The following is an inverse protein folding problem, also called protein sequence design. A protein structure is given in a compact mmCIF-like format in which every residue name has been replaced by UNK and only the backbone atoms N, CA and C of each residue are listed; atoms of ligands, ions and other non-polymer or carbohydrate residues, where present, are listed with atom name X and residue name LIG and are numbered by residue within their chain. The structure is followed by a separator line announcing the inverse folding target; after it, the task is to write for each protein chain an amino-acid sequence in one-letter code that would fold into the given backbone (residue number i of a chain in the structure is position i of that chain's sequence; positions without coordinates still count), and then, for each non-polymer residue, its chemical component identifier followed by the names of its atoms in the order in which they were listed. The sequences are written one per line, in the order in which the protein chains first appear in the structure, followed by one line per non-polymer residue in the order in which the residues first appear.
data_IF_115817344149
#
_entry.id   IF_115817344149
#
_cell.length_a   1.000
_cell.length_b   1.000
_cell.length_c   1.000
_cell.angle_alpha   90.00
_cell.angle_beta   90.00
_cell.angle_gamma   90.00
#
_symmetry.space_group_name_H-M   'P 1'
#
loop_
_entity.id
_entity.type
_entity.pdbx_description
1 polymer ?
#
# COMPACT_ATOMS: atom_id res chain seq x y z
N UNK A 1 -24.07 -70.48 -42.19
CA UNK A 1 -23.98 -68.77 -41.39
C UNK A 1 -23.50 -68.66 -40.27
N UNK A 2 -23.90 -69.29 -39.24
CA UNK A 2 -23.82 -69.28 -37.51
C UNK A 2 -22.31 -69.48 -36.88
N UNK A 3 -21.64 -69.80 -37.60
CA UNK A 3 -19.95 -69.86 -36.77
C UNK A 3 -18.90 -68.40 -36.93
N UNK A 4 -19.37 -67.33 -38.52
CA UNK A 4 -18.80 -66.95 -38.82
C UNK A 4 -18.55 -65.77 -38.04
N UNK A 5 -20.37 -65.56 -37.28
CA UNK A 5 -20.82 -64.35 -36.63
C UNK A 5 -20.50 -64.18 -35.29
N UNK A 6 -20.02 -65.06 -34.32
CA UNK A 6 -19.65 -65.67 -33.27
C UNK A 6 -18.34 -65.02 -33.15
N UNK A 7 -17.70 -65.39 -34.38
CA UNK A 7 -15.70 -65.01 -34.36
C UNK A 7 -15.66 -63.36 -34.48
N UNK A 8 -16.49 -63.29 -35.25
CA UNK A 8 -16.55 -61.55 -35.16
C UNK A 8 -16.78 -60.92 -34.30
N UNK A 9 -17.94 -60.87 -33.45
CA UNK A 9 -18.42 -60.92 -32.37
C UNK A 9 -17.33 -60.82 -31.08
N UNK A 10 -16.80 -61.91 -31.05
CA UNK A 10 -15.49 -62.36 -30.00
C UNK A 10 -14.37 -61.39 -30.75
N UNK A 11 -14.00 -60.90 -31.71
CA UNK A 11 -12.74 -60.09 -32.13
C UNK A 11 -12.96 -58.77 -31.33
N UNK A 12 -14.50 -58.31 -31.69
CA UNK A 12 -14.80 -57.13 -31.87
C UNK A 12 -14.85 -56.67 -30.32
N UNK A 13 -15.26 -57.88 -29.40
CA UNK A 13 -15.13 -57.59 -27.70
C UNK A 13 -13.57 -57.23 -27.05
N UNK A 14 -12.72 -58.23 -27.81
CA UNK A 14 -11.25 -58.39 -27.37
C UNK A 14 -10.45 -57.31 -27.88
N UNK A 15 -10.96 -56.35 -28.72
CA UNK A 15 -10.57 -54.84 -29.62
C UNK A 15 -10.79 -53.86 -28.58
N UNK A 16 -12.42 -54.00 -28.04
CA UNK A 16 -12.58 -53.28 -26.85
C UNK A 16 -12.30 -53.02 -25.46
N UNK A 17 -11.55 -54.74 -25.50
CA UNK A 17 -11.17 -54.32 -23.89
C UNK A 17 -9.67 -53.89 -23.86
N UNK A 18 -8.76 -53.67 -25.15
CA UNK A 18 -7.50 -53.38 -24.87
C UNK A 18 -7.17 -51.96 -24.87
N UNK A 19 -8.62 -51.16 -25.27
CA UNK A 19 -8.70 -49.97 -25.51
C UNK A 19 -8.78 -49.25 -24.05
N UNK A 20 -9.00 -50.23 -23.12
CA UNK A 20 -9.39 -49.94 -21.73
C UNK A 20 -8.32 -50.11 -21.30
N UNK A 21 -7.04 -50.27 -21.73
CA UNK A 21 -5.78 -50.31 -20.86
C UNK A 21 -4.80 -49.77 -21.24
N UNK A 22 -5.21 -48.52 -21.87
CA UNK A 22 -4.07 -47.31 -22.71
C UNK A 22 -4.65 -46.40 -21.57
N UNK A 23 -5.57 -46.33 -20.57
CA UNK A 23 -5.29 -44.85 -19.81
C UNK A 23 -3.83 -45.42 -18.48
N UNK A 24 -3.03 -45.31 -19.26
CA UNK A 24 -1.89 -45.25 -18.11
C UNK A 24 -2.04 -44.14 -17.08
N UNK A 25 -2.09 -44.29 -16.30
CA UNK A 25 -1.75 -43.60 -14.75
C UNK A 25 -0.71 -42.70 -15.12
N UNK A 26 -1.16 -41.41 -15.73
CA UNK A 26 -0.29 -40.40 -15.62
C UNK A 26 -1.34 -39.89 -14.24
N UNK A 27 -0.62 -40.41 -13.23
CA UNK A 27 -0.34 -39.59 -11.60
C UNK A 27 1.01 -38.88 -12.01
N UNK A 28 1.14 -37.57 -12.85
CA UNK A 28 1.65 -36.64 -12.73
C UNK A 28 0.50 -36.00 -11.74
N UNK A 29 0.91 -36.03 -10.72
CA UNK A 29 0.45 -35.23 -9.66
C UNK A 29 1.35 -33.84 -10.09
N UNK A 30 0.75 -33.18 -10.50
CA UNK A 30 1.42 -31.65 -10.60
C UNK A 30 1.00 -31.94 -8.79
N UNK A 31 2.66 -31.78 -8.41
CA UNK A 31 2.40 -31.21 -7.18
C UNK A 31 1.87 -29.54 -7.09
N UNK A 32 0.65 -29.37 -6.66
CA UNK A 32 0.29 -27.66 -6.59
C UNK A 32 1.46 -27.66 -5.25
N UNK A 33 2.35 -27.35 -5.63
CA UNK A 33 2.85 -25.91 -4.61
C UNK A 33 1.88 -25.16 -3.65
N UNK A 34 1.51 -25.77 -2.66
CA UNK A 34 0.77 -24.86 -1.94
C UNK A 34 1.29 -23.33 -1.96
N UNK A 35 0.52 -22.25 -2.40
CA UNK A 35 1.11 -20.95 -2.50
C UNK A 35 1.15 -20.61 -0.74
N UNK A 36 2.50 -19.84 -0.11
CA UNK A 36 2.09 -19.31 0.79
C UNK A 36 1.38 -18.46 1.09
N UNK A 37 0.36 -18.37 2.15
CA UNK A 37 -0.32 -17.22 2.69
C UNK A 37 0.06 -16.07 3.32
N UNK A 38 -0.18 -15.06 2.76
CA UNK A 38 0.35 -13.88 2.91
C UNK A 38 -0.53 -13.04 3.16
N UNK A 39 -0.83 -12.02 4.71
CA UNK A 39 -1.50 -11.48 5.33
C UNK A 39 -0.87 -9.87 5.77
N UNK A 40 -1.59 -8.97 4.85
CA UNK A 40 -1.10 -7.55 4.91
C UNK A 40 -2.44 -6.74 5.75
N UNK A 41 -1.73 -6.04 6.55
CA UNK A 41 -2.94 -4.82 7.24
C UNK A 41 -3.69 -4.01 6.74
N UNK A 42 -2.80 -3.30 5.93
CA UNK A 42 -2.45 -1.72 5.04
C UNK A 42 -2.67 -2.24 3.88
N UNK A 43 -3.11 -1.45 2.36
CA UNK A 43 -3.11 -1.01 1.19
C UNK A 43 -1.69 -0.95 0.98
N UNK A 44 -0.62 -0.40 1.50
CA UNK A 44 0.67 -0.02 0.91
C UNK A 44 1.08 -1.61 0.89
N UNK A 45 1.28 -2.35 2.37
CA UNK A 45 2.02 -3.65 2.19
C UNK A 45 1.57 -4.62 1.43
N UNK A 46 0.05 -4.28 1.15
CA UNK A 46 -0.33 -5.64 0.28
C UNK A 46 -0.69 -5.01 -1.49
N UNK A 47 -0.12 -4.13 -1.30
CA UNK A 47 0.26 -3.40 -3.30
C UNK A 47 1.75 -4.18 -3.29
N UNK A 48 2.60 -3.63 -2.25
CA UNK A 48 4.18 -4.50 -2.48
C UNK A 48 3.85 -5.58 -2.45
N UNK A 49 3.67 -6.42 -1.95
CA UNK A 49 3.56 -8.34 -2.36
C UNK A 49 2.83 -8.14 -3.14
N UNK A 50 1.52 -7.50 -3.66
CA UNK A 50 1.40 -7.82 -5.14
C UNK A 50 2.08 -7.75 -6.33
N UNK A 51 2.77 -6.18 -6.07
CA UNK A 51 3.76 -6.37 -7.29
C UNK A 51 4.87 -7.22 -7.29
N UNK A 52 5.69 -7.51 -6.36
CA UNK A 52 6.49 -8.47 -6.14
C UNK A 52 5.90 -9.98 -6.52
N UNK A 53 5.00 -10.40 -5.93
CA UNK A 53 4.98 -11.89 -5.79
C UNK A 53 3.84 -12.31 -6.41
N UNK A 54 2.86 -11.13 -7.51
CA UNK A 54 1.85 -11.72 -8.52
C UNK A 54 0.98 -12.53 -8.24
N UNK A 55 1.11 -14.01 -8.72
CA UNK A 55 -0.07 -14.88 -8.67
C UNK A 55 0.57 -16.37 -7.56
N UNK A 56 2.06 -15.90 -7.07
CA UNK A 56 2.63 -16.98 -6.73
C UNK A 56 1.89 -17.09 -5.09
N UNK A 57 1.76 -15.98 -4.33
CA UNK A 57 1.14 -16.24 -3.35
C UNK A 57 -0.32 -16.24 -3.13
N UNK A 58 -0.80 -16.60 -1.48
CA UNK A 58 -2.54 -16.44 -1.85
C UNK A 58 -2.44 -14.80 -0.48
N UNK A 59 -2.64 -13.91 -1.45
CA UNK A 59 -2.70 -12.92 -0.31
C UNK A 59 -4.10 -12.08 -0.03
N UNK A 60 -3.69 -11.62 1.41
CA UNK A 60 -5.20 -10.57 1.45
C UNK A 60 -4.55 -9.95 2.57
N UNK A 61 -5.75 -8.51 2.21
CA UNK A 61 -5.91 -7.42 2.58
C UNK A 61 -6.81 -7.42 3.84
N UNK A 62 -6.73 -7.03 5.12
CA UNK A 62 -7.44 -7.14 6.31
C UNK A 62 -8.41 -5.91 6.28
N UNK A 63 -7.38 -4.51 5.65
CA UNK A 63 -7.98 -3.71 5.99
C UNK A 63 -9.17 -3.38 4.72
N UNK A 64 -10.66 -3.51 4.77
CA UNK A 64 -11.43 -3.04 3.67
C UNK A 64 -11.40 -1.81 3.03
N UNK A 65 -11.04 -1.92 1.34
CA UNK A 65 -11.19 -0.76 1.29
C UNK A 65 -12.17 0.35 1.38
N UNK A 66 -11.85 1.58 1.55
CA UNK A 66 -12.92 2.72 2.10
C UNK A 66 -13.37 2.88 3.76
N UNK A 67 -12.68 1.82 4.27
CA UNK A 67 -12.48 1.76 5.92
C UNK A 67 -11.51 2.46 6.73
N UNK A 68 -11.69 3.63 7.16
CA UNK A 68 -10.59 4.25 8.28
C UNK A 68 -9.84 3.23 9.27
N UNK A 69 -8.46 3.19 8.57
CA UNK A 69 -7.16 2.31 9.37
C UNK A 69 -6.97 2.81 10.83
N UNK A 70 -7.38 3.83 11.26
CA UNK A 70 -7.10 4.43 12.53
C UNK A 70 -8.12 3.41 13.69
N UNK A 71 -9.48 3.68 13.18
CA UNK A 71 -10.27 2.56 13.65
C UNK A 71 -10.83 1.56 13.71
N UNK A 72 -9.83 0.76 13.02
CA UNK A 72 -9.86 -0.76 12.45
C UNK A 72 -9.51 -1.58 13.64
N UNK A 73 -10.39 -2.54 14.21
CA UNK A 73 -10.20 -3.80 14.86
C UNK A 73 -10.31 -5.16 13.59
N UNK A 74 -9.32 -6.26 14.41
CA UNK A 74 -9.46 -7.08 13.48
C UNK A 74 -11.08 -8.31 14.17
N UNK A 75 -11.28 -8.60 13.15
CA UNK A 75 -12.55 -9.34 13.40
C UNK A 75 -12.06 -10.69 14.06
N UNK A 76 -13.26 -11.42 14.54
CA UNK A 76 -12.94 -13.15 14.50
C UNK A 76 -12.17 -14.07 13.37
N UNK A 77 -12.70 -13.64 12.25
CA UNK A 77 -12.57 -14.25 11.04
C UNK A 77 -10.97 -13.83 10.65
N UNK A 78 -10.55 -12.56 10.86
CA UNK A 78 -9.32 -12.08 10.50
C UNK A 78 -8.46 -12.11 11.31
N UNK A 79 -8.66 -12.59 12.90
CA UNK A 79 -7.88 -13.58 14.01
C UNK A 79 -7.44 -15.08 13.33
N UNK A 80 -8.16 -15.68 12.66
CA UNK A 80 -8.30 -16.93 11.95
C UNK A 80 -7.39 -16.73 10.76
N UNK A 81 -7.47 -15.94 9.89
CA UNK A 81 -6.64 -15.56 8.70
C UNK A 81 -5.29 -15.46 8.94
N UNK A 82 -4.63 -14.17 10.23
CA UNK A 82 -3.64 -13.70 10.77
C UNK A 82 -2.74 -15.63 11.49
N UNK A 83 -3.69 -16.36 12.04
CA UNK A 83 -2.84 -17.33 12.92
C UNK A 83 -2.77 -18.09 12.21
N UNK A 84 -3.52 -18.29 10.96
CA UNK A 84 -3.00 -19.64 10.07
C UNK A 84 -2.33 -19.13 8.47
N UNK A 85 -1.98 -17.87 8.25
CA UNK A 85 -1.02 -17.45 7.56
C UNK A 85 0.55 -18.21 7.74
N UNK A 86 1.26 -18.19 6.49
CA UNK A 86 2.51 -18.05 6.64
C UNK A 86 3.28 -16.75 6.79
N UNK A 87 3.02 -15.29 6.31
CA UNK A 87 3.43 -14.21 6.92
C UNK A 87 2.22 -13.42 7.25
N UNK A 88 2.50 -12.66 8.45
CA UNK A 88 2.04 -11.80 8.54
C UNK A 88 2.49 -10.33 8.57
N UNK A 89 1.87 -9.14 7.76
CA UNK A 89 2.98 -7.74 7.34
C UNK A 89 1.92 -7.06 8.27
N UNK A 90 2.36 -6.06 9.08
CA UNK A 90 1.55 -4.71 9.68
C UNK A 90 3.10 -3.50 9.41
N UNK A 91 2.38 -2.65 9.95
CA UNK A 91 3.02 -1.12 10.00
C UNK A 91 3.71 -1.33 11.12
N UNK A 92 3.28 -1.26 12.41
CA UNK A 92 3.71 -1.17 13.43
C UNK A 92 2.78 -0.71 14.74
N UNK A 93 3.04 -0.91 15.83
CA UNK A 93 2.42 -0.42 17.13
C UNK A 93 1.25 0.78 17.10
N UNK A 94 2.50 1.77 16.35
CA UNK A 94 1.87 3.19 16.30
C UNK A 94 0.26 2.70 15.23
N UNK A 95 0.51 2.28 14.51
CA UNK A 95 -0.73 2.19 14.03
C UNK A 95 -1.85 0.94 13.71
N UNK A 96 -0.93 0.05 14.54
CA UNK A 96 -2.09 -1.41 15.15
C UNK A 96 -1.76 -1.96 16.30
N UNK A 97 -2.30 -0.88 17.10
CA UNK A 97 -2.04 -0.95 18.70
C UNK A 97 -2.68 -2.30 19.07
N UNK A 98 -3.30 -2.95 18.42
CA UNK A 98 -4.36 -4.33 18.92
C UNK A 98 -3.17 -5.49 17.94
N UNK A 99 -2.11 -5.26 17.26
CA UNK A 99 -1.49 -6.31 16.76
C UNK A 99 -0.33 -6.92 17.87
N UNK A 100 0.26 -5.75 18.67
CA UNK A 100 1.15 -6.38 19.67
C UNK A 100 0.61 -7.62 20.46
N UNK A 101 -0.95 -7.54 20.72
CA UNK A 101 -1.33 -8.81 21.55
C UNK A 101 -1.45 -10.13 20.75
N UNK A 102 -1.75 -9.67 19.73
CA UNK A 102 -2.05 -10.76 18.43
C UNK A 102 -0.58 -11.70 18.12
N UNK A 103 0.27 -10.82 17.91
CA UNK A 103 1.93 -11.56 17.81
C UNK A 103 2.22 -12.15 18.68
N UNK A 104 2.11 -11.64 19.97
CA UNK A 104 2.29 -12.70 21.07
C UNK A 104 1.84 -14.05 21.61
N UNK A 105 0.61 -14.19 20.55
CA UNK A 105 -0.13 -15.12 20.76
C UNK A 105 0.07 -16.24 19.47
N UNK A 106 0.70 -16.04 18.65
CA UNK A 106 0.82 -16.22 17.44
C UNK A 106 1.63 -17.63 17.52
N UNK A 107 1.33 -18.43 16.96
CA UNK A 107 2.24 -19.85 16.50
C UNK A 107 3.95 -19.61 15.75
N UNK A 108 4.86 -20.24 16.63
CA UNK A 108 6.20 -20.57 16.13
C UNK A 108 6.09 -20.51 14.22
N UNK A 109 5.14 -20.68 13.28
CA UNK A 109 5.31 -21.52 12.22
C UNK A 109 4.28 -20.01 11.51
N UNK A 110 4.04 -18.98 12.28
CA UNK A 110 3.84 -17.60 11.32
C UNK A 110 4.86 -16.34 11.41
N UNK A 111 5.57 -16.19 10.62
CA UNK A 111 6.73 -15.30 10.25
C UNK A 111 5.97 -13.75 10.48
N UNK A 112 6.36 -13.22 10.75
CA UNK A 112 5.90 -11.73 11.12
C UNK A 112 6.80 -10.64 10.60
N UNK A 113 6.38 -9.56 9.91
CA UNK A 113 7.15 -8.49 9.38
C UNK A 113 6.69 -7.54 9.81
N UNK A 114 7.21 -6.48 10.31
CA UNK A 114 6.69 -5.28 10.95
C UNK A 114 7.47 -4.66 10.09
N UNK A 115 6.94 -3.38 9.09
CA UNK A 115 7.60 -2.57 8.82
C UNK A 115 8.69 -1.77 9.25
N UNK A 116 9.85 -1.16 8.66
CA UNK A 116 11.15 -0.51 8.98
C UNK A 116 10.50 1.09 9.46
N UNK A 117 10.41 1.32 11.16
CA UNK A 117 10.11 2.26 11.26
C UNK A 117 11.62 3.10 11.40
N UNK A 118 11.39 4.68 11.29
CA UNK A 118 12.77 5.21 10.98
C UNK A 118 13.07 5.72 11.87
N UNK A 119 14.66 5.20 12.48
CA UNK A 119 15.28 5.39 13.71
C UNK A 119 15.01 6.62 14.54
N UNK A 120 14.62 6.39 15.65
CA UNK A 120 14.48 7.97 16.83
C UNK A 120 16.12 8.25 16.48
N UNK A 121 16.58 7.64 15.92
CA UNK A 121 18.47 8.27 16.27
C UNK A 121 18.64 9.07 14.71
N UNK A 122 17.86 9.46 14.32
CA UNK A 122 18.02 10.32 13.36
C UNK A 122 17.67 11.76 14.01
N UNK A 123 18.74 12.30 14.83
CA UNK A 123 18.63 13.76 15.23
C UNK A 123 18.83 14.67 14.49
N UNK A 124 17.26 15.24 13.80
CA UNK A 124 17.38 15.97 13.00
C UNK A 124 18.42 17.78 13.00
N UNK A 125 18.95 17.56 11.81
CA UNK A 125 19.60 18.91 12.07
C UNK A 125 18.42 20.13 11.88
N UNK A 126 18.50 20.67 12.74
CA UNK A 126 18.16 22.26 13.15
C UNK A 126 17.27 22.64 12.45
N UNK A 127 15.86 22.41 12.41
CA UNK A 127 15.04 23.45 11.42
C UNK A 127 13.84 23.40 13.39
N UNK A 128 14.43 25.21 13.41
CA UNK A 128 13.92 25.82 14.90
C UNK A 128 12.54 25.90 14.64
N UNK A 129 11.69 25.68 16.25
CA UNK A 129 10.36 26.50 16.30
C UNK A 129 8.94 25.40 15.89
N UNK A 130 9.05 24.63 16.15
CA UNK A 130 7.29 24.31 16.75
C UNK A 130 7.68 22.74 17.18
N UNK A 131 7.71 22.04 18.34
CA UNK A 131 7.71 20.94 18.53
C UNK A 131 6.63 20.46 18.12
N UNK A 132 6.78 19.36 17.20
CA UNK A 132 5.93 18.96 16.76
C UNK A 132 6.53 17.38 17.02
N UNK A 133 6.12 16.23 17.79
CA UNK A 133 6.68 14.90 18.23
C UNK A 133 6.66 14.00 17.15
N UNK A 134 7.44 14.23 16.09
CA UNK A 134 7.77 13.65 15.12
C UNK A 134 7.67 11.78 15.29
N UNK A 135 7.99 11.96 16.77
CA UNK A 135 8.12 10.11 16.65
C UNK A 135 6.90 9.05 16.68
N UNK A 136 5.85 9.83 16.79
CA UNK A 136 4.16 9.57 16.74
C UNK A 136 3.55 9.30 14.89
N UNK A 137 4.26 9.51 14.00
CA UNK A 137 3.91 9.37 12.73
C UNK A 137 4.19 7.93 12.22
N UNK A 138 2.72 7.24 11.99
CA UNK A 138 3.18 5.78 11.36
C UNK A 138 3.40 5.88 9.99
N UNK A 139 3.00 6.79 9.09
CA UNK A 139 2.57 6.52 7.18
C UNK A 139 4.28 6.79 6.54
N UNK A 140 5.26 5.82 6.97
CA UNK A 140 6.75 5.61 6.80
C UNK A 140 6.88 5.65 5.05
N UNK A 141 5.80 4.99 4.62
CA UNK A 141 5.56 4.63 3.05
C UNK A 141 5.29 5.77 1.79
N UNK A 142 5.00 7.15 2.90
CA UNK A 142 4.88 8.13 1.70
C UNK A 142 6.11 8.51 1.15
N UNK A 143 7.07 8.33 2.45
CA UNK A 143 8.84 8.49 1.26
C UNK A 143 8.61 7.66 0.67
N UNK A 144 8.86 7.81 -0.85
CA UNK A 144 9.19 7.18 -1.77
C UNK A 144 10.55 6.11 -1.35
N UNK A 145 11.83 6.67 -0.89
CA UNK A 145 12.90 6.29 -0.11
C UNK A 145 12.61 5.06 0.82
N UNK A 146 11.86 5.32 1.65
CA UNK A 146 11.29 4.70 2.59
C UNK A 146 10.37 3.33 1.78
N UNK A 147 9.49 3.89 0.85
CA UNK A 147 8.51 2.68 0.47
C UNK A 147 9.95 1.47 -0.52
N UNK A 148 10.71 2.23 -0.81
CA UNK A 148 11.45 0.89 -2.21
C UNK A 148 12.62 0.33 -0.70
N UNK A 149 12.97 0.93 0.14
CA UNK A 149 13.18 0.45 1.77
C UNK A 149 12.25 -0.82 2.07
N UNK A 150 10.93 -0.50 2.20
CA UNK A 150 9.71 -1.94 2.90
C UNK A 150 9.86 -2.80 1.34
N UNK A 151 10.20 -2.16 0.33
CA UNK A 151 9.94 -3.39 -1.17
C UNK A 151 10.86 -4.10 -0.93
N UNK A 152 12.30 -3.69 -0.77
CA UNK A 152 13.28 -4.86 -0.34
C UNK A 152 13.36 -5.77 1.10
N UNK A 153 12.86 -4.92 2.02
CA UNK A 153 12.31 -6.18 3.24
C UNK A 153 11.12 -7.03 3.07
N UNK A 154 10.10 -6.73 2.38
CA UNK A 154 9.16 -7.13 1.97
C UNK A 154 10.01 -8.85 1.12
N UNK A 155 10.44 -8.57 -0.19
CA UNK A 155 11.70 -9.30 -1.14
C UNK A 155 12.27 -10.49 -0.09
N UNK A 156 13.11 -9.98 0.23
CA UNK A 156 14.02 -10.69 1.23
C UNK A 156 13.38 -11.65 2.56
N UNK A 157 12.17 -11.39 2.90
CA UNK A 157 11.29 -12.01 3.91
C UNK A 157 10.56 -13.56 3.19
N UNK A 158 9.70 -12.90 1.60
CA UNK A 158 9.42 -13.68 1.05
C UNK A 158 10.14 -14.49 0.17
N UNK A 159 11.59 -14.23 -0.20
CA UNK A 159 12.38 -14.78 -0.59
C UNK A 159 12.87 -16.10 0.62
N UNK A 160 12.86 -15.87 1.65
CA UNK A 160 12.98 -17.13 2.87
C UNK A 160 12.33 -17.90 3.01
N UNK A 161 10.75 -17.61 3.14
CA UNK A 161 10.14 -18.36 3.13
C UNK A 161 9.64 -19.04 2.11
N UNK A 162 9.68 -18.52 0.96
CA UNK A 162 9.81 -19.32 -0.33
C UNK A 162 10.74 -18.96 -1.40
N UNK A 163 11.77 -19.73 -1.10
CA UNK A 163 13.11 -19.41 -1.68
C UNK A 163 13.00 -20.61 -3.27
N UNK A 164 11.53 -21.23 -3.74
CA UNK A 164 11.19 -21.96 -4.77
C UNK A 164 11.25 -20.62 -5.94
N UNK A 165 10.63 -19.84 -5.08
CA UNK A 165 9.77 -18.50 -6.09
C UNK A 165 11.03 -17.11 -5.90
N UNK A 166 12.33 -17.22 -5.47
CA UNK A 166 12.68 -16.24 -5.09
C UNK A 166 13.73 -15.60 -6.15
N UNK A 167 13.86 -15.83 -7.17
CA UNK A 167 14.36 -15.36 -8.63
C UNK A 167 13.12 -14.28 -9.31
N UNK A 168 11.83 -14.85 -9.14
CA UNK A 168 10.96 -14.35 -9.95
C UNK A 168 10.62 -12.56 -9.03
N UNK A 169 10.54 -13.07 -7.45
CA UNK A 169 10.66 -11.80 -6.50
C UNK A 169 11.51 -11.22 -6.65
N UNK A 170 12.69 -11.55 -6.96
CA UNK A 170 14.06 -10.29 -6.97
C UNK A 170 13.60 -9.70 -8.25
N UNK A 171 13.45 -10.84 -9.45
CA UNK A 171 13.32 -9.81 -10.90
C UNK A 171 11.95 -8.58 -10.85
N UNK A 172 11.19 -9.07 -10.30
CA UNK A 172 9.84 -8.18 -10.06
C UNK A 172 10.09 -7.15 -8.85
N UNK A 173 11.14 -7.34 -7.79
CA UNK A 173 11.41 -5.94 -7.31
C UNK A 173 12.12 -5.13 -7.71
N UNK A 174 13.58 -5.94 -8.47
CA UNK A 174 13.93 -5.27 -9.51
C UNK A 174 13.21 -3.96 -10.43
N UNK A 175 12.23 -4.30 -11.08
CA UNK A 175 11.47 -3.31 -11.75
C UNK A 175 10.42 -2.46 -11.33
N UNK A 176 10.04 -2.87 -9.63
CA UNK A 176 9.67 -2.07 -9.00
C UNK A 176 10.28 -1.30 -8.52
N UNK A 177 11.37 -1.38 -8.07
CA UNK A 177 12.43 -0.26 -7.47
C UNK A 177 12.59 0.46 -8.90
N UNK A 178 13.04 0.42 -10.07
CA UNK A 178 12.76 1.26 -10.85
C UNK A 178 11.97 2.31 -10.92
N UNK A 179 10.73 1.81 -11.02
CA UNK A 179 9.28 2.51 -11.00
C UNK A 179 9.32 3.54 -10.35
N UNK A 180 9.52 2.97 -8.72
CA UNK A 180 9.44 3.64 -7.21
C UNK A 180 10.92 5.10 -7.58
N UNK A 181 11.72 4.64 -7.78
CA UNK A 181 13.38 6.06 -8.35
C UNK A 181 12.84 6.74 -9.55
N UNK A 182 11.81 6.83 -10.16
CA UNK A 182 11.75 7.40 -11.48
C UNK A 182 10.64 8.04 -11.03
N UNK A 183 10.03 7.43 -10.13
CA UNK A 183 8.75 8.70 -9.41
C UNK A 183 9.68 9.76 -8.62
N UNK A 184 10.04 9.07 -7.93
CA UNK A 184 11.16 9.97 -6.29
C UNK A 184 11.87 11.06 -7.47
N UNK A 185 12.78 10.88 -8.64
CA UNK A 185 13.50 11.81 -9.28
C UNK A 185 12.55 12.53 -9.88
N UNK A 186 11.25 12.27 -10.35
CA UNK A 186 10.05 13.47 -10.86
C UNK A 186 9.80 14.67 -9.94
N UNK A 187 9.66 13.86 -8.59
CA UNK A 187 9.09 14.40 -7.47
C UNK A 187 9.95 15.46 -7.23
N UNK A 188 11.54 15.12 -6.96
CA UNK A 188 12.35 15.87 -6.75
C UNK A 188 13.03 17.07 -7.41
N UNK A 189 12.24 16.46 -8.99
CA UNK A 189 12.77 17.83 -10.09
C UNK A 189 11.47 19.16 -10.21
N UNK A 190 10.19 18.14 -9.73
CA UNK A 190 9.12 19.12 -9.41
C UNK A 190 9.49 20.25 -8.50
N UNK A 191 9.94 19.91 -7.11
CA UNK A 191 10.33 20.47 -5.97
C UNK A 191 11.41 21.71 -6.16
N UNK A 192 12.43 20.95 -7.07
CA UNK A 192 13.73 21.47 -7.17
C UNK A 192 13.56 23.08 -8.07
N UNK A 193 12.30 23.07 -9.10
CA UNK A 193 12.07 23.81 -9.92
C UNK A 193 10.75 24.69 -8.93
N UNK A 194 10.10 24.41 -8.39
CA UNK A 194 9.10 25.22 -7.57
C UNK A 194 9.81 26.77 -6.45
N UNK A 195 9.48 27.45 -6.51
CA UNK A 195 10.04 28.77 -5.81
C UNK A 195 9.48 28.48 -4.19
N UNK A 196 8.20 28.75 -4.58
CA UNK A 196 7.23 28.28 -2.58
C UNK A 196 7.30 26.54 -2.76
N UNK A 197 7.70 26.03 -1.61
CA UNK A 197 7.41 24.76 -1.40
C UNK A 197 7.08 24.27 -0.52
N UNK A 198 5.74 25.51 -0.23
CA UNK A 198 4.53 24.71 0.96
C UNK A 198 2.93 24.00 0.46
N UNK A 199 3.04 22.83 1.21
CA UNK A 199 2.21 22.33 1.15
C UNK A 199 0.68 22.91 1.56
N UNK A 200 -0.42 22.74 1.29
CA UNK A 200 -1.25 22.91 2.05
C UNK A 200 -2.56 21.97 2.46
N UNK A 201 -2.27 21.58 3.67
CA UNK A 201 -2.99 20.45 3.77
C UNK A 201 -4.81 20.45 4.78
N UNK A 202 -5.95 20.68 3.80
CA UNK A 202 -7.20 20.91 4.75
C UNK A 202 -7.49 19.99 5.04
N UNK A 203 -7.07 18.41 5.57
CA UNK A 203 -7.40 17.78 6.09
C UNK A 203 -6.36 17.21 6.93
N UNK A 204 -6.66 15.94 7.50
CA UNK A 204 -5.53 15.35 8.61
C UNK A 204 -4.43 14.72 7.85
N UNK A 205 -3.31 15.21 8.50
CA UNK A 205 -2.33 14.83 7.69
C UNK A 205 -1.42 14.10 7.93
N UNK A 206 -1.06 13.00 7.28
CA UNK A 206 -0.36 12.09 6.78
C UNK A 206 0.71 11.74 5.83
N UNK A 207 1.12 12.89 5.62
CA UNK A 207 2.33 13.29 4.81
C UNK A 207 3.67 13.82 5.25
N UNK A 208 3.98 13.37 6.80
CA UNK A 208 5.21 13.93 7.30
C UNK A 208 6.46 13.32 6.55
N UNK A 209 6.57 12.40 6.66
CA UNK A 209 8.00 11.64 5.58
C UNK A 209 8.03 12.23 4.46
N UNK A 210 6.90 12.12 3.48
CA UNK A 210 6.65 12.98 2.09
C UNK A 210 7.72 14.18 2.13
N UNK A 211 6.73 15.48 2.89
CA UNK A 211 7.50 16.75 3.18
C UNK A 211 8.48 16.38 3.72
N UNK A 212 8.97 15.91 4.53
CA UNK A 212 10.35 15.56 4.90
C UNK A 212 11.25 15.54 3.52
N UNK A 213 11.26 14.57 3.04
CA UNK A 213 12.06 13.74 2.07
C UNK A 213 12.34 14.86 0.99
N UNK A 214 11.24 15.50 0.76
CA UNK A 214 11.39 16.38 -0.66
C UNK A 214 11.65 17.44 -0.22
N UNK A 215 11.60 18.30 1.50
CA UNK A 215 12.32 19.67 1.81
C UNK A 215 11.00 20.57 1.29
N UNK A 216 9.67 19.88 1.55
CA UNK A 216 8.41 20.75 2.08
C UNK A 216 8.26 21.03 2.96
N UNK A 217 8.04 22.65 3.22
CA UNK A 217 7.02 22.99 3.94
C UNK A 217 5.64 22.33 3.76
N UNK A 218 5.14 22.34 5.31
CA UNK A 218 3.15 22.35 5.11
C UNK A 218 3.03 23.00 6.04
N UNK A 219 1.60 23.47 5.64
CA UNK A 219 0.36 24.00 6.76
C UNK A 219 -0.60 22.41 6.83
N UNK A 220 -0.94 22.44 7.71
CA UNK A 220 -2.11 21.28 8.07
C UNK A 220 -3.67 22.10 9.04
N UNK A 221 -4.50 21.30 8.35
CA UNK A 221 -5.61 21.62 9.40
C UNK A 221 -6.33 21.41 10.40
N UNK A 222 -5.33 20.04 10.70
CA UNK A 222 -5.19 18.83 11.89
C UNK A 222 -4.13 18.58 12.28
N UNK A 223 -3.70 19.02 13.40
CA UNK A 223 -2.10 18.37 14.01
C UNK A 223 -2.08 16.76 13.96
N UNK A 224 -2.95 15.77 13.57
CA UNK A 224 -2.71 14.59 13.57
C UNK A 224 -3.32 13.89 12.30
N UNK A 225 -2.96 12.78 11.85
CA UNK A 225 -4.24 11.70 11.56
C UNK A 225 -5.07 11.03 11.96
N UNK A 226 -5.20 10.87 13.14
CA UNK A 226 -5.91 10.58 14.04
C UNK A 226 -7.26 11.58 14.86
N UNK A 227 -7.01 12.76 14.45
CA UNK A 227 -8.01 13.76 14.80
C UNK A 227 -9.47 13.74 14.18
N UNK A 228 -10.50 13.55 15.23
CA UNK A 228 -11.68 13.02 14.60
C UNK A 228 -12.75 14.55 15.15
N UNK A 229 -12.06 15.47 15.46
CA UNK A 229 -12.50 17.21 15.78
C UNK A 229 -12.32 17.52 13.97
N UNK A 230 -13.63 18.29 13.66
CA UNK A 230 -13.62 19.85 12.49
C UNK A 230 -12.69 20.60 13.02
N UNK A 231 -11.67 21.26 12.38
CA UNK A 231 -10.75 22.47 12.78
C UNK A 231 -11.90 23.45 13.07
N UNK A 232 -11.46 24.27 13.97
CA UNK A 232 -12.08 25.69 14.31
C UNK A 232 -12.28 26.50 13.18
N UNK A 233 -13.10 27.43 13.37
CA UNK A 233 -13.44 28.55 12.18
C UNK A 233 -11.35 29.36 12.33
N UNK A 234 -11.35 29.75 13.54
CA UNK A 234 -9.55 30.10 13.55
C UNK A 234 -9.01 29.54 12.62
N UNK A 235 -8.34 28.26 12.62
CA UNK A 235 -7.71 27.72 11.70
C UNK A 235 -7.50 27.57 10.26
N UNK A 236 -9.11 27.51 10.14
CA UNK A 236 -9.75 28.12 8.47
C UNK A 236 -9.39 29.29 8.16
N UNK A 237 -9.63 30.16 9.15
CA UNK A 237 -8.92 31.83 8.72
C UNK A 237 -8.04 32.03 8.44
N UNK A 238 -6.52 31.55 9.54
CA UNK A 238 -5.12 30.89 9.35
C UNK A 238 -4.96 30.59 8.00
N UNK A 239 -5.59 29.33 7.41
CA UNK A 239 -4.85 28.93 6.13
C UNK A 239 -5.51 29.41 5.35
N UNK A 240 -6.17 30.42 4.90
CA UNK A 240 -6.95 31.22 3.87
C UNK A 240 -5.96 32.06 4.51
N UNK A 241 -5.82 32.94 5.14
CA UNK A 241 -4.61 33.95 4.88
C UNK A 241 -3.28 33.42 4.50
N UNK A 242 -2.61 32.20 5.05
CA UNK A 242 -1.61 31.87 4.13
C UNK A 242 -1.71 31.74 2.88
N UNK A 243 -2.74 30.90 2.51
CA UNK A 243 -2.81 30.87 0.93
C UNK A 243 -2.95 31.85 0.34
N UNK A 244 -3.68 33.09 0.86
CA UNK A 244 -3.66 34.07 0.06
C UNK A 244 -2.29 35.32 0.40
N UNK A 245 -1.07 34.79 1.42
CA UNK A 245 -0.04 35.48 1.32
C UNK A 245 0.69 34.98 0.32
N UNK A 246 0.81 33.77 0.56
CA UNK A 246 1.78 33.06 0.08
C UNK A 246 1.53 32.52 -1.42
N UNK A 247 0.63 33.16 -1.67
CA UNK A 247 0.08 33.22 -3.48
C UNK A 247 -0.31 31.60 -3.33
N UNK A 248 -0.48 30.79 -2.92
CA UNK A 248 -0.53 29.15 -3.22
C UNK A 248 -1.38 28.83 -4.19
N UNK A 249 -1.17 28.14 -4.99
CA UNK A 249 -2.48 27.75 -6.01
C UNK A 249 -3.12 26.36 -6.00
N UNK A 250 -2.64 26.15 -5.11
CA UNK A 250 -3.68 24.94 -4.82
C UNK A 250 -3.96 24.31 -3.25
N UNK A 251 -4.90 23.78 -2.79
CA UNK A 251 -4.80 23.01 -1.23
C UNK A 251 -5.15 22.15 -1.76
N UNK A 252 -4.63 20.62 -0.32
CA UNK A 252 -4.85 19.87 -0.71
C UNK A 252 -6.03 18.90 0.07
N UNK A 253 -6.52 18.11 -0.10
CA UNK A 253 -7.27 17.22 0.83
C UNK A 253 -6.89 15.22 0.61
N UNK A 254 -6.94 14.88 1.99
CA UNK A 254 -6.65 13.48 2.21
C UNK A 254 -7.55 12.43 0.74
N UNK A 255 -7.53 11.51 0.63
CA UNK A 255 -8.28 10.56 0.02
C UNK A 255 -9.39 10.21 1.23
N UNK A 256 -10.58 9.76 0.63
CA UNK A 256 -11.55 9.36 1.54
C UNK A 256 -12.11 10.93 1.85
N UNK A 257 -11.65 12.11 2.10
CA UNK A 257 -12.13 13.02 2.48
C UNK A 257 -13.51 13.72 2.20
N UNK A 258 -14.32 14.11 3.31
CA UNK A 258 -15.31 15.06 2.97
C UNK A 258 -15.29 16.42 2.44
N UNK A 259 -13.82 17.12 2.07
CA UNK A 259 -13.06 17.80 1.28
C UNK A 259 -14.19 19.73 1.92
N UNK A 260 -14.76 19.36 3.17
CA UNK A 260 -15.50 20.68 3.27
C UNK A 260 -14.46 21.64 3.61
N UNK A 261 -13.10 21.40 4.71
CA UNK A 261 -12.52 22.43 5.02
C UNK A 261 -11.65 23.45 3.33
N UNK A 262 -11.14 21.94 2.60
CA UNK A 262 -10.69 22.67 1.49
C UNK A 262 -11.12 23.13 0.91
N UNK A 263 -12.77 23.24 0.73
CA UNK A 263 -13.57 23.66 -0.72
C UNK A 263 -13.74 25.19 0.41
N UNK A 264 -13.76 25.27 2.00
CA UNK A 264 -14.66 26.47 2.13
C UNK A 264 -13.03 27.49 2.05
N UNK A 265 -11.82 26.79 1.91
CA UNK A 265 -10.79 27.72 1.46
C UNK A 265 -10.64 27.83 0.48
N UNK A 266 -10.89 27.26 -0.37
CA UNK A 266 -11.02 27.00 -1.79
C UNK A 266 -12.51 28.78 -2.49
N UNK A 267 -13.47 28.83 -1.70
CA UNK A 267 -14.60 29.46 -2.02
C UNK A 267 -14.15 30.51 -1.55
N UNK A 268 -13.44 31.45 -0.76
CA UNK A 268 -12.25 32.55 -0.32
C UNK A 268 -11.25 33.27 -0.95
N UNK A 269 -10.84 31.91 -1.27
CA UNK A 269 -9.18 32.25 -2.21
C UNK A 269 -9.22 32.32 -3.79
N UNK A 270 -10.08 31.50 -4.32
CA UNK A 270 -10.19 30.80 -6.01
C UNK A 270 -9.49 30.01 -6.46
N UNK A 271 -8.21 29.28 -5.11
CA UNK A 271 -7.49 28.35 -5.66
C UNK A 271 -7.96 27.01 -5.59
N UNK A 272 -7.11 25.84 -6.45
CA UNK A 272 -7.93 24.71 -6.74
C UNK A 272 -8.25 23.84 -5.42
N UNK A 273 -8.51 22.65 -5.33
CA UNK A 273 -8.75 22.04 -4.23
C UNK A 273 -8.34 20.72 -5.37
N UNK A 274 -7.16 19.81 -4.56
CA UNK A 274 -6.16 18.88 -5.58
C UNK A 274 -6.23 17.74 -4.02
N UNK A 275 -6.01 16.32 -4.24
CA UNK A 275 -5.86 15.13 -3.69
C UNK A 275 -4.55 14.89 -3.29
N UNK A 276 -3.93 14.88 -1.71
CA UNK A 276 -2.73 14.33 -1.90
C UNK A 276 -2.93 13.01 -1.07
N UNK A 277 -2.70 12.03 -1.72
CA UNK A 277 -3.18 10.49 -1.30
C UNK A 277 -1.96 10.10 -0.37
N UNK A 278 -2.03 9.49 0.66
CA UNK A 278 -1.54 8.91 1.78
C UNK A 278 -1.12 7.43 1.36
N UNK A 279 -1.55 6.65 0.65
CA UNK A 279 -1.55 5.65 -0.30
C UNK A 279 -1.97 4.57 0.98
N UNK A 280 -2.56 4.86 2.03
CA UNK A 280 -2.84 3.88 3.43
C UNK A 280 -4.11 3.00 2.84
N UNK A 281 -4.70 3.48 2.51
CA UNK A 281 -6.11 3.15 1.64
C UNK A 281 -6.92 3.69 0.64
N UNK A 282 -7.74 2.86 0.06
CA UNK A 282 -8.19 3.23 -1.45
C UNK A 282 -9.82 3.10 -1.04
N UNK A 283 -10.51 4.01 -1.87
CA UNK A 283 -11.94 3.89 -2.33
C UNK A 283 -12.09 2.67 -2.69
N UNK A 284 -13.36 1.74 -2.89
CA UNK A 284 -13.59 0.58 -2.75
C UNK A 284 -13.76 0.76 -4.95
N UNK A 285 -13.73 1.74 -5.33
CA UNK A 285 -13.87 2.14 -6.69
C UNK A 285 -12.39 2.51 -7.27
N UNK A 286 -11.45 2.96 -6.84
CA UNK A 286 -10.15 3.02 -6.89
C UNK A 286 -9.58 1.43 -6.86
N UNK A 287 -10.01 0.77 -5.54
CA UNK A 287 -9.57 -0.41 -5.46
C UNK A 287 -9.76 -1.51 -6.76
N UNK A 288 -11.22 -1.41 -6.93
CA UNK A 288 -12.02 -2.20 -8.13
C UNK A 288 -11.18 -1.80 -9.71
N UNK A 289 -10.64 -0.85 -9.88
CA UNK A 289 -10.28 0.19 -10.89
C UNK A 289 -8.68 -0.02 -10.85
N UNK A 290 -8.11 -1.09 -10.36
CA UNK A 290 -6.40 -1.63 -9.82
C UNK A 290 -5.76 -0.57 -9.95
N UNK A 291 -6.03 0.07 -9.22
CA UNK A 291 -5.66 1.77 -8.96
C UNK A 291 -4.00 0.96 -8.11
N UNK A 292 -3.10 1.03 -7.91
CA UNK A 292 -2.04 0.71 -7.33
C UNK A 292 -1.12 2.07 -6.85
N UNK A 293 -0.31 1.18 -5.64
CA UNK A 293 1.26 2.22 -5.27
C UNK A 293 1.51 3.47 -6.04
N UNK A 294 1.78 3.03 -7.29
CA UNK A 294 2.53 3.62 -8.33
C UNK A 294 1.77 4.80 -9.09
N UNK A 295 0.37 4.15 -9.26
CA UNK A 295 -0.22 5.45 -10.24
C UNK A 295 -1.27 6.76 -9.01
N UNK A 296 -1.09 5.93 -7.88
CA UNK A 296 -1.42 6.84 -6.71
C UNK A 296 -0.27 7.87 -6.60
N UNK A 297 0.81 7.75 -6.48
CA UNK A 297 2.37 8.37 -6.48
C UNK A 297 2.33 9.19 -7.45
N UNK A 298 2.40 8.61 -8.52
CA UNK A 298 2.06 9.42 -9.81
C UNK A 298 1.07 10.63 -9.73
N UNK A 299 -0.32 10.55 -9.76
CA UNK A 299 -1.28 11.40 -9.25
C UNK A 299 -0.94 12.20 -8.12
N UNK A 300 0.20 11.61 -7.41
CA UNK A 300 0.62 12.86 -6.23
C UNK A 300 1.80 13.98 -7.01
N UNK A 301 2.50 13.63 -7.13
CA UNK A 301 3.67 14.04 -8.38
C UNK A 301 2.62 15.34 -9.33
N UNK A 302 1.90 14.38 -10.33
CA UNK A 302 1.10 15.98 -11.05
C UNK A 302 0.07 16.78 -10.40
N UNK A 303 -0.38 16.83 -9.04
CA UNK A 303 -1.13 17.52 -8.16
C UNK A 303 0.08 18.53 -7.32
N UNK A 304 1.03 17.54 -7.09
CA UNK A 304 2.03 18.70 -6.54
C UNK A 304 2.67 19.43 -7.51
N UNK A 305 3.10 19.22 -8.48
CA UNK A 305 2.99 19.88 -9.58
C UNK A 305 2.36 21.12 -10.27
N UNK A 306 0.94 21.15 -9.87
CA UNK A 306 0.00 21.84 -9.78
C UNK A 306 0.24 23.07 -8.59
N UNK A 307 -0.09 22.47 -7.56
CA UNK A 307 0.22 23.40 -6.23
C UNK A 307 1.38 23.94 -5.70
N UNK A 308 2.03 23.50 -6.38
CA UNK A 308 3.74 24.37 -6.22
C UNK A 308 3.84 25.32 -7.62
N UNK A 309 3.29 25.63 -8.37
CA UNK A 309 2.97 26.50 -9.31
C UNK A 309 3.99 26.26 -10.68
N UNK A 310 4.76 24.90 -10.63
CA UNK A 310 5.56 24.22 -11.88
C UNK A 310 4.79 24.04 -13.25
N UNK A 311 5.38 24.84 -13.87
CA UNK A 311 4.58 24.84 -15.43
C UNK A 311 5.12 23.31 -16.16
#
# INVERSE_FOLDING_TARGET
MCKSLKIISLLLCAVMCVSFAACGNNNGSEEKSEKISVVCTLFPQYDFVREIAGDKVDLTLLLTPGTDSHSYDPSPVDMVKINECDLFIYTGELMESWAANIIKSLGENVNVLSLPQPDEAAEHADHAEENHDHSADPHVWTSLVNAMTIVQEICAKLCEIDPENADFYKSNEESYLEELGAIDTEIRGIVASATNKTVVMCDRFAMLYFCEEYGLDYIAAFDSCTSNTEPSPAVIVKITNEVTQKNIPAVFCAELSNRKVAEAVAQRTGVQVLELHSCHNLSADDFNAGENYISLMKRNAENLKIALGVA
#
